data_IF_906889065605
#
_entry.id   IF_906889065605
#
_cell.length_a   1.000
_cell.length_b   1.000
_cell.length_c   1.000
_cell.angle_alpha   90.00
_cell.angle_beta   90.00
_cell.angle_gamma   90.00
#
_symmetry.space_group_name_H-M   'P 1'
#
loop_
_entity.id
_entity.type
_entity.pdbx_description
1 polymer ?
#
# COMPACT_ATOMS: atom_id res chain seq x y z
N UNK A 1 -21.30 -4.03 -3.68
CA UNK A 1 -20.05 -4.36 -3.33
C UNK A 1 -19.72 -4.82 -1.91
N UNK A 2 -18.64 -5.76 -2.45
CA UNK A 2 -18.09 -6.46 -1.43
C UNK A 2 -16.55 -5.63 -0.67
N UNK A 3 -16.47 -5.46 1.22
CA UNK A 3 -15.35 -4.92 2.07
C UNK A 3 -14.15 -5.27 0.67
N UNK A 4 -13.76 -6.72 0.61
CA UNK A 4 -13.02 -7.21 -0.06
C UNK A 4 -13.11 -8.22 -1.22
N UNK A 5 -12.63 -8.18 -2.40
CA UNK A 5 -12.80 -8.92 -3.20
C UNK A 5 -12.77 -10.63 -3.17
N UNK A 6 -13.79 -11.45 -3.49
CA UNK A 6 -13.42 -12.78 -3.35
C UNK A 6 -13.81 -13.62 -4.90
N UNK A 7 -13.19 -14.24 -5.34
CA UNK A 7 -13.74 -15.24 -6.73
C UNK A 7 -12.63 -15.23 -7.70
N UNK A 8 -12.56 -15.25 -8.82
CA UNK A 8 -11.95 -15.03 -9.60
C UNK A 8 -11.19 -13.38 -9.83
N UNK A 9 -10.29 -13.22 -9.73
CA UNK A 9 -9.63 -12.17 -9.81
C UNK A 9 -9.22 -11.44 -11.09
N UNK A 10 -9.82 -10.61 -11.22
CA UNK A 10 -9.64 -9.21 -12.34
C UNK A 10 -8.42 -8.03 -12.86
N UNK A 11 -7.15 -8.57 -13.51
CA UNK A 11 -6.18 -8.09 -13.19
C UNK A 11 -6.32 -6.73 -14.05
N UNK A 12 -6.36 -5.64 -12.95
CA UNK A 12 -6.37 -4.25 -13.51
C UNK A 12 -5.50 -3.42 -13.31
N UNK A 13 -4.32 -3.17 -14.50
CA UNK A 13 -3.10 -2.20 -14.36
C UNK A 13 -3.41 -0.76 -13.74
N UNK A 14 -2.99 -0.21 -12.71
CA UNK A 14 -2.83 1.18 -12.42
C UNK A 14 -1.22 1.89 -12.38
N UNK A 15 -1.15 2.94 -11.93
CA UNK A 15 -0.25 3.34 -11.81
C UNK A 15 1.20 3.41 -12.58
N UNK A 16 1.33 2.84 -13.79
CA UNK A 16 2.36 2.89 -14.97
C UNK A 16 3.20 4.15 -14.82
N UNK A 17 4.62 3.83 -14.50
CA UNK A 17 5.73 4.79 -14.43
C UNK A 17 7.23 4.22 -14.99
N UNK A 18 7.94 4.92 -15.10
CA UNK A 18 9.34 4.72 -15.42
C UNK A 18 9.95 3.27 -14.59
N UNK A 19 10.05 2.31 -14.47
CA UNK A 19 10.63 1.39 -13.30
C UNK A 19 9.39 1.16 -12.79
N UNK A 20 8.38 1.72 -12.73
CA UNK A 20 7.37 0.81 -11.77
C UNK A 20 5.63 0.98 -12.42
N UNK A 21 5.08 -0.34 -12.04
CA UNK A 21 3.57 -0.25 -12.35
C UNK A 21 2.90 -0.81 -10.82
N UNK A 22 1.73 -0.72 -10.77
CA UNK A 22 0.57 -1.39 -9.96
C UNK A 22 -0.47 -1.61 -10.58
N UNK A 23 -1.24 -2.63 -9.65
CA UNK A 23 -2.25 -3.07 -10.05
C UNK A 23 -3.19 -3.38 -9.16
N UNK A 24 -4.88 -3.66 -9.26
CA UNK A 24 -5.76 -4.36 -8.32
C UNK A 24 -5.78 -5.40 -9.04
N UNK A 25 -6.10 -6.30 -8.23
CA UNK A 25 -6.66 -7.79 -8.64
C UNK A 25 -8.06 -7.97 -8.64
N UNK A 26 -8.81 -6.90 -7.55
CA UNK A 26 -10.08 -6.97 -7.57
C UNK A 26 -10.82 -5.37 -7.70
N UNK A 27 -10.77 -4.71 -8.84
CA UNK A 27 -11.02 -3.39 -9.11
C UNK A 27 -12.30 -2.71 -8.70
N UNK A 28 -13.67 -3.87 -8.42
CA UNK A 28 -14.75 -3.88 -8.00
C UNK A 28 -14.47 -3.67 -6.57
N UNK A 29 -14.16 -3.89 -5.60
CA UNK A 29 -13.78 -4.20 -4.24
C UNK A 29 -13.79 -2.26 -3.76
N UNK A 30 -14.53 -2.48 -2.28
CA UNK A 30 -14.47 -1.45 -2.15
C UNK A 30 -12.91 -0.66 -1.16
N UNK A 31 -12.39 -1.88 -0.89
CA UNK A 31 -10.91 -1.02 0.09
C UNK A 31 -10.08 -1.20 -1.58
N UNK A 32 -10.14 -1.18 -2.55
CA UNK A 32 -9.68 -1.03 -3.52
C UNK A 32 -7.57 -1.75 -3.47
N UNK A 33 -7.80 -2.66 -2.85
CA UNK A 33 -5.88 -3.36 -2.38
C UNK A 33 -5.60 -3.50 -4.08
N UNK A 34 -4.72 -2.21 -3.81
CA UNK A 34 -3.68 -1.60 -4.61
C UNK A 34 -1.96 -2.53 -4.40
N UNK A 35 -1.57 -3.05 -5.22
CA UNK A 35 -0.23 -3.43 -5.06
C UNK A 35 1.03 -2.87 -6.37
N UNK A 36 2.22 -3.30 -5.96
CA UNK A 36 3.05 -2.08 -6.73
C UNK A 36 4.05 -3.28 -7.21
N UNK A 37 5.33 -2.99 -7.88
CA UNK A 37 6.04 -3.63 -8.48
C UNK A 37 6.97 -2.12 -8.78
N UNK A 38 8.18 -1.75 -8.27
CA UNK A 38 9.17 -0.81 -8.41
C UNK A 38 10.60 -1.40 -8.85
N UNK A 39 11.21 -0.96 -9.52
CA UNK A 39 12.76 -1.08 -9.63
C UNK A 39 13.51 0.18 -8.97
N UNK A 40 14.95 -0.63 -7.95
CA UNK A 40 15.30 0.05 -7.35
C UNK A 40 16.58 -0.87 -7.40
N UNK A 41 17.31 -0.57 -7.20
CA UNK A 41 18.96 -1.17 -7.16
C UNK A 41 19.25 -2.12 -8.63
N UNK A 42 18.85 -2.21 -9.15
CA UNK A 42 18.65 -3.35 -10.38
C UNK A 42 17.92 -4.68 -10.43
N UNK A 43 16.81 -4.45 -9.27
CA UNK A 43 16.10 -5.49 -9.08
C UNK A 43 14.40 -5.00 -9.16
N UNK A 44 13.98 -6.02 -9.03
CA UNK A 44 11.93 -5.32 -9.18
C UNK A 44 11.55 -5.81 -7.48
N UNK A 45 11.14 -4.74 -6.85
CA UNK A 45 10.69 -5.03 -5.41
C UNK A 45 9.05 -4.99 -5.75
N UNK A 46 8.54 -6.23 -4.91
CA UNK A 46 6.83 -6.27 -4.66
C UNK A 46 6.41 -6.00 -3.87
N UNK A 47 5.48 -5.01 -3.48
CA UNK A 47 5.20 -4.59 -2.33
C UNK A 47 3.60 -4.68 -2.29
N UNK A 48 3.04 -5.70 -1.07
CA UNK A 48 2.21 -6.15 -0.31
C UNK A 48 1.14 -6.51 -1.65
N UNK A 49 1.61 -7.69 -2.29
CA UNK A 49 0.75 -8.01 -3.37
C UNK A 49 -0.41 -9.29 -3.06
N UNK A 50 -1.38 -8.84 -3.86
CA UNK A 50 -2.29 -9.38 -3.98
C UNK A 50 -2.54 -9.94 -5.42
N UNK A 51 -2.66 -11.17 -5.18
CA UNK A 51 -2.21 -12.00 -6.89
C UNK A 51 -3.59 -12.14 -7.75
N UNK A 52 -3.24 -12.21 -9.12
CA UNK A 52 -3.83 -12.32 -10.20
C UNK A 52 -3.42 -13.19 -11.47
N UNK A 53 -4.32 -13.62 -11.61
CA UNK A 53 -3.46 -14.26 -13.28
C UNK A 53 -3.06 -13.00 -14.13
N UNK A 54 -2.12 -12.66 -14.76
CA UNK A 54 -1.15 -11.65 -15.17
C UNK A 54 -0.14 -11.30 -14.72
N UNK A 55 -0.27 -11.34 -13.17
CA UNK A 55 1.03 -10.42 -12.48
C UNK A 55 2.00 -10.79 -13.15
N UNK A 56 1.99 -12.23 -13.28
CA UNK A 56 3.81 -12.23 -13.50
C UNK A 56 3.87 -12.29 -14.87
N UNK A 57 3.14 -11.93 -15.71
CA UNK A 57 3.81 -11.18 -17.41
C UNK A 57 3.79 -9.96 -16.70
N UNK A 58 2.71 -9.43 -15.69
CA UNK A 58 3.44 -7.81 -15.67
C UNK A 58 4.58 -7.33 -15.33
N UNK A 59 4.75 -8.02 -13.99
CA UNK A 59 6.48 -7.99 -13.40
C UNK A 59 7.29 -8.41 -14.61
N UNK A 60 7.09 -9.44 -15.21
CA UNK A 60 7.85 -9.83 -16.20
C UNK A 60 8.52 -8.83 -17.02
N UNK A 61 8.06 -7.60 -17.25
CA UNK A 61 8.08 -6.26 -18.24
C UNK A 61 9.71 -5.53 -17.45
N UNK A 62 9.50 -5.43 -16.43
CA UNK A 62 10.94 -5.27 -15.78
C UNK A 62 11.67 -5.90 -15.04
N UNK A 63 13.07 -5.44 -14.59
CA UNK A 63 13.32 -6.52 -13.94
C UNK A 63 13.51 -7.52 -13.12
N UNK A 64 14.73 -8.29 -12.51
CA UNK A 64 13.80 -9.56 -12.06
C UNK A 64 13.73 -9.24 -10.91
N UNK A 65 12.99 -10.16 -10.08
CA UNK A 65 12.36 -9.98 -9.08
C UNK A 65 13.41 -9.84 -7.86
N UNK A 66 13.76 -9.27 -6.96
CA UNK A 66 14.72 -9.37 -5.94
C UNK A 66 13.78 -9.30 -4.90
N UNK A 67 12.77 -9.47 -4.58
CA UNK A 67 11.91 -9.66 -2.98
C UNK A 67 10.33 -9.25 -3.29
N UNK A 68 9.86 -9.73 -2.04
CA UNK A 68 8.30 -8.90 -1.96
C UNK A 68 8.82 -8.91 -0.44
N UNK A 69 7.83 -7.54 -0.57
CA UNK A 69 8.21 -6.69 0.56
C UNK A 69 6.77 -6.32 1.57
N UNK A 70 6.32 -6.91 2.82
CA UNK A 70 5.22 -6.69 3.40
C UNK A 70 5.50 -5.46 4.66
N UNK A 71 4.81 -4.81 4.39
CA UNK A 71 5.01 -3.26 5.08
C UNK A 71 3.98 -3.07 5.86
N UNK A 72 2.98 -3.77 6.29
CA UNK A 72 1.65 -3.78 7.74
C UNK A 72 1.74 -4.94 7.69
N UNK A 73 1.85 -5.11 9.00
CA UNK A 73 1.32 -6.80 10.30
C UNK A 73 0.24 -7.69 9.77
N UNK A 74 -1.06 -6.88 8.81
CA UNK A 74 -1.83 -7.52 8.32
C UNK A 74 -1.79 -7.50 6.77
N UNK A 75 -0.87 -7.13 5.88
CA UNK A 75 -1.03 -7.29 4.42
C UNK A 75 0.22 -8.22 3.95
N UNK A 76 0.27 -9.69 4.78
CA UNK A 76 0.46 -11.20 4.53
C UNK A 76 -0.35 -10.65 2.72
N UNK A 77 -1.27 -10.83 2.56
CA UNK A 77 -1.90 -10.51 1.47
C UNK A 77 -1.10 -11.90 0.36
N UNK A 78 -1.40 -12.47 -0.36
CA UNK A 78 -0.63 -13.11 -1.34
C UNK A 78 1.17 -13.33 -1.41
N UNK A 79 1.60 -12.57 -0.51
CA UNK A 79 3.28 -12.44 -0.51
C UNK A 79 3.88 -13.79 -0.62
N UNK A 80 3.66 -15.05 0.02
CA UNK A 80 4.33 -15.88 0.05
C UNK A 80 3.76 -16.65 -1.43
N UNK A 81 2.64 -16.68 -2.17
CA UNK A 81 2.44 -17.14 -3.33
C UNK A 81 3.29 -16.56 -4.48
N UNK A 82 3.89 -15.54 -4.24
CA UNK A 82 4.36 -14.31 -5.51
C UNK A 82 5.62 -14.81 -5.31
N UNK A 83 6.49 -14.70 -4.11
CA UNK A 83 8.09 -14.90 -3.65
C UNK A 83 8.20 -16.13 -4.06
N UNK A 84 7.12 -17.25 -3.96
CA UNK A 84 7.42 -18.66 -4.41
C UNK A 84 7.78 -18.65 -5.72
N UNK A 85 6.95 -18.35 -6.54
CA UNK A 85 6.77 -18.08 -7.89
C UNK A 85 8.00 -17.77 -8.43
N UNK A 86 8.43 -16.58 -7.45
CA UNK A 86 9.95 -15.67 -8.13
C UNK A 86 11.25 -16.88 -7.61
N UNK A 87 11.26 -17.71 -6.96
CA UNK A 87 12.30 -17.89 -5.75
C UNK A 87 12.74 -16.99 -4.80
N UNK A 88 12.17 -15.98 -4.28
CA UNK A 88 12.78 -14.79 -3.58
C UNK A 88 12.08 -15.00 -2.12
N UNK A 89 12.89 -14.25 -1.19
CA UNK A 89 12.33 -13.74 -0.06
C UNK A 89 11.44 -13.02 0.60
N UNK A 90 10.37 -13.17 1.02
CA UNK A 90 9.60 -12.08 1.74
C UNK A 90 10.65 -11.33 2.57
N UNK A 91 10.60 -10.22 2.44
CA UNK A 91 10.87 -8.76 3.27
C UNK A 91 10.38 -8.43 4.22
N UNK A 92 10.58 -8.51 5.73
CA UNK A 92 9.81 -7.93 6.42
C UNK A 92 10.31 -6.51 7.68
N UNK A 93 10.12 -5.71 7.70
CA UNK A 93 10.42 -4.60 9.31
C UNK A 93 11.07 -5.50 10.14
N UNK A 94 12.34 -5.64 10.59
CA UNK A 94 12.81 -6.02 12.12
C UNK A 94 12.26 -5.89 13.39
N UNK A 95 11.11 -5.21 13.53
CA UNK A 95 10.35 -4.39 14.93
C UNK A 95 8.76 -4.92 14.13
N UNK A 96 8.54 -5.34 12.94
CA UNK A 96 6.86 -6.18 12.81
C UNK A 96 7.40 -7.21 13.44
N UNK A 97 6.00 -7.72 14.11
CA UNK A 97 5.83 -8.61 14.87
C UNK A 97 4.41 -9.48 14.29
N UNK A 98 4.44 -10.90 14.30
CA UNK A 98 3.72 -11.44 13.81
C UNK A 98 3.08 -11.60 12.50
N UNK A 99 4.11 -11.24 11.65
CA UNK A 99 4.01 -11.54 9.90
C UNK A 99 4.19 -13.11 9.52
N UNK A 100 5.58 -13.42 10.62
CA UNK A 100 5.54 -14.69 9.48
C UNK A 100 5.13 -15.94 10.09
N UNK A 101 3.79 -15.90 10.67
CA UNK A 101 2.98 -17.40 11.71
C UNK A 101 2.39 -17.41 9.84
N UNK A 102 2.35 -16.50 8.85
CA UNK A 102 1.38 -16.31 7.86
C UNK A 102 2.27 -16.63 6.61
N UNK A 103 3.54 -16.82 6.61
CA UNK A 103 4.32 -16.90 5.61
C UNK A 103 5.06 -17.83 5.37
N UNK A 104 5.18 -19.10 4.45
CA UNK A 104 5.53 -20.12 4.16
C UNK A 104 6.82 -20.42 3.61
N UNK A 105 7.36 -19.65 3.09
CA UNK A 105 8.39 -19.18 2.64
C UNK A 105 10.05 -18.24 3.09
N UNK A 106 11.13 -18.20 3.02
CA UNK A 106 12.16 -18.13 3.65
C UNK A 106 11.61 -16.43 3.84
N UNK A 107 11.63 -15.56 4.75
CA UNK A 107 11.66 -14.50 5.42
C UNK A 107 13.38 -13.55 5.66
N UNK A 108 13.33 -12.51 5.13
CA UNK A 108 14.31 -11.59 5.26
C UNK A 108 13.82 -10.74 5.95
N UNK A 109 14.51 -10.01 7.30
CA UNK A 109 14.26 -9.21 8.53
C UNK A 109 15.11 -7.97 7.80
N UNK A 110 14.46 -6.97 7.48
CA UNK A 110 15.20 -5.35 7.46
C UNK A 110 14.82 -4.27 8.30
N UNK A 111 16.22 -3.74 8.55
CA UNK A 111 16.13 -2.43 9.58
C UNK A 111 16.24 -0.86 8.77
N UNK A 112 16.87 -1.47 7.63
CA UNK A 112 17.34 0.17 6.83
C UNK A 112 16.43 0.51 5.74
N UNK A 113 16.31 -0.79 4.98
CA UNK A 113 15.58 -0.35 3.75
C UNK A 113 15.92 -1.44 2.79
N UNK A 114 15.37 -1.70 1.59
CA UNK A 114 15.26 -2.37 0.44
C UNK A 114 15.80 -1.61 -0.72
N UNK A 115 17.01 -2.22 -1.44
CA UNK A 115 17.22 -1.54 -2.66
C UNK A 115 17.82 0.10 -2.48
N UNK A 116 17.30 1.07 -2.71
CA UNK A 116 17.66 2.77 -2.51
C UNK A 116 16.38 3.09 -1.48
N UNK A 117 15.54 1.84 -1.68
CA UNK A 117 14.06 2.34 -0.09
C UNK A 117 14.43 2.42 1.01
N UNK A 118 14.51 3.78 1.52
CA UNK A 118 14.87 3.95 3.25
C UNK A 118 13.58 3.64 3.76
N UNK A 119 13.78 2.76 4.92
CA UNK A 119 12.34 2.43 5.88
C UNK A 119 12.36 3.64 6.78
N UNK A 120 11.18 3.79 6.81
CA UNK A 120 10.32 4.89 7.98
C UNK A 120 9.16 4.16 8.79
N UNK A 121 9.48 4.09 10.07
CA UNK A 121 7.94 3.59 10.64
C UNK A 121 7.20 4.39 11.29
N UNK A 122 5.97 3.85 10.46
CA UNK A 122 4.83 5.31 10.55
C UNK A 122 3.84 4.79 11.42
N UNK A 123 3.27 3.53 11.96
CA UNK A 123 3.27 2.97 12.92
C UNK A 123 3.41 2.14 13.69
N UNK A 124 3.50 1.97 15.16
CA UNK A 124 3.91 1.19 15.92
C UNK A 124 3.18 1.47 17.17
N UNK A 125 2.37 -0.05 17.15
CA UNK A 125 1.40 -0.37 18.48
C UNK A 125 0.92 -2.00 18.42
N UNK A 126 0.34 -2.27 19.22
CA UNK A 126 -0.06 -3.50 19.54
C UNK A 126 -1.38 -4.03 18.21
N UNK A 127 -1.68 -2.94 18.26
CA UNK A 127 -2.78 -2.92 17.17
C UNK A 127 -2.71 -3.00 15.72
N UNK A 128 -1.38 -2.09 15.64
CA UNK A 128 -1.21 -1.49 13.66
C UNK A 128 0.32 -1.14 13.91
N UNK A 129 1.10 -2.16 12.97
CA UNK A 129 2.34 -1.81 12.66
C UNK A 129 2.78 -2.15 11.30
N UNK A 130 2.82 -0.66 11.22
CA UNK A 130 2.96 -0.05 9.64
C UNK A 130 3.99 0.90 9.07
N UNK A 131 5.31 0.24 7.86
CA UNK A 131 6.01 0.87 7.79
C UNK A 131 5.66 1.64 6.33
N UNK A 132 6.74 2.92 5.95
CA UNK A 132 6.52 3.37 4.65
C UNK A 132 7.93 3.16 4.05
N UNK A 133 8.13 3.21 2.72
CA UNK A 133 9.38 3.50 2.14
C UNK A 133 9.70 4.23 1.16
N UNK A 134 10.83 4.97 1.34
CA UNK A 134 10.90 6.19 0.24
C UNK A 134 12.39 6.64 -0.08
N UNK A 135 12.71 6.81 -1.24
CA UNK A 135 13.64 6.33 -2.50
C UNK A 135 14.53 8.08 -3.04
N UNK A 136 13.80 8.68 -2.56
CA UNK A 136 13.93 10.07 -2.88
C UNK A 136 12.90 10.52 -3.99
N UNK A 137 12.37 9.54 -4.28
CA UNK A 137 11.39 10.10 -5.57
C UNK A 137 9.66 9.79 -5.07
N UNK A 138 9.87 8.20 -4.94
CA UNK A 138 8.73 7.42 -4.83
C UNK A 138 8.75 7.33 -2.99
N UNK A 139 7.51 7.44 -2.44
CA UNK A 139 6.93 7.28 -1.54
C UNK A 139 5.92 5.97 -1.05
N UNK A 140 5.93 5.10 -0.70
CA UNK A 140 5.17 3.65 -0.65
C UNK A 140 4.47 3.75 0.86
N UNK A 141 3.54 3.57 1.03
CA UNK A 141 2.28 3.72 2.22
C UNK A 141 1.27 2.73 1.62
N UNK A 142 1.61 1.72 2.76
CA UNK A 142 0.38 0.66 2.52
C UNK A 142 -0.73 0.92 3.07
N UNK A 143 -1.26 1.68 4.27
CA UNK A 143 -2.54 1.77 4.49
C UNK A 143 -2.75 3.42 5.40
N UNK A 144 -1.96 3.54 5.62
CA UNK A 144 -1.94 4.73 6.65
C UNK A 144 -2.80 6.38 5.99
N UNK A 145 -2.49 5.79 4.49
CA UNK A 145 -3.20 6.93 3.41
C UNK A 145 -3.60 6.08 2.15
N UNK A 146 -4.87 5.96 1.67
CA UNK A 146 -5.27 5.72 0.63
C UNK A 146 -6.66 6.94 -0.61
N UNK A 147 -6.74 6.14 -2.05
CA UNK A 147 -7.41 7.06 -2.87
C UNK A 147 -8.74 6.61 -2.77
N UNK A 148 -8.78 5.74 -1.91
CA UNK A 148 -10.03 4.73 -2.47
C UNK A 148 -11.55 5.87 -1.49
N UNK A 149 -12.72 5.36 -1.76
CA UNK A 149 -13.69 6.46 -0.90
C UNK A 149 -14.14 6.45 0.21
N UNK A 150 -13.32 5.10 0.64
CA UNK A 150 -13.87 4.85 2.21
C UNK A 150 -12.83 5.13 3.14
N UNK A 151 -11.58 5.76 2.52
CA UNK A 151 -10.03 6.39 3.49
C UNK A 151 -10.85 7.67 3.02
N UNK A 152 -11.46 8.79 2.02
CA UNK A 152 -11.75 9.66 1.48
C UNK A 152 -12.72 10.54 1.76
N UNK A 153 -12.93 11.91 2.94
CA UNK A 153 -14.31 12.61 3.09
C UNK A 153 -14.52 13.53 2.01
N UNK A 154 -15.74 13.91 2.24
CA UNK A 154 -16.06 15.08 0.49
C UNK A 154 -14.86 15.87 0.62
N UNK A 155 -14.73 15.96 -0.96
CA UNK A 155 -13.52 16.80 -1.67
C UNK A 155 -12.33 17.16 -1.40
N UNK A 156 -11.65 15.58 -0.33
CA UNK A 156 -10.23 14.94 -0.29
C UNK A 156 -9.80 14.14 -1.71
N UNK A 157 -8.42 14.74 -2.36
CA UNK A 157 -7.69 13.80 -2.83
C UNK A 157 -7.26 12.89 -2.53
N UNK A 158 -6.80 12.78 -1.20
CA UNK A 158 -6.42 11.71 -0.45
C UNK A 158 -6.29 11.75 0.93
N UNK A 159 -7.11 10.48 1.64
CA UNK A 159 -7.50 10.63 2.62
C UNK A 159 -6.45 9.48 3.56
N UNK A 160 -6.37 10.08 5.11
CA UNK A 160 -5.68 9.54 6.23
C UNK A 160 -7.19 7.67 6.53
N UNK A 161 -6.46 6.88 6.74
CA UNK A 161 -7.55 5.69 7.09
C UNK A 161 -8.11 5.68 8.37
N UNK A 162 -9.38 5.52 8.72
CA UNK A 162 -10.27 5.86 8.95
C UNK A 162 -9.97 5.77 10.65
N UNK A 163 -9.14 4.73 10.85
CA UNK A 163 -9.01 4.81 12.54
C UNK A 163 -7.78 5.63 12.67
N UNK A 164 -6.71 5.74 12.24
CA UNK A 164 -6.02 6.84 12.15
C UNK A 164 -6.12 8.33 12.24
N UNK A 165 -7.54 8.69 11.71
CA UNK A 165 -8.00 10.34 11.76
C UNK A 165 -7.68 10.94 13.08
N UNK A 166 -7.94 10.46 14.09
CA UNK A 166 -8.16 10.84 15.39
C UNK A 166 -5.82 11.62 15.89
N UNK A 167 -5.42 10.56 15.07
CA UNK A 167 -3.97 10.50 15.13
C UNK A 167 -2.92 10.49 14.21
N UNK A 168 -3.50 10.97 13.30
CA UNK A 168 -3.03 11.26 12.09
C UNK A 168 -1.28 10.90 11.82
N UNK A 169 -0.53 10.39 10.60
CA UNK A 169 1.15 10.14 10.89
C UNK A 169 1.79 11.16 10.64
N UNK A 170 1.78 12.33 10.88
CA UNK A 170 2.68 13.18 10.60
C UNK A 170 4.06 13.51 10.37
N UNK A 171 4.86 12.31 10.61
CA UNK A 171 6.01 11.88 10.01
C UNK A 171 5.92 11.78 7.94
N UNK A 172 4.92 11.80 7.83
CA UNK A 172 4.75 11.38 6.54
C UNK A 172 4.96 12.82 5.60
N UNK A 173 4.18 14.35 6.14
CA UNK A 173 4.59 15.38 5.81
C UNK A 173 5.84 15.78 5.32
N UNK A 174 7.01 15.09 5.84
CA UNK A 174 7.94 15.53 5.72
C UNK A 174 8.87 15.08 4.53
N UNK A 175 8.04 13.87 3.63
CA UNK A 175 8.50 13.62 2.30
C UNK A 175 8.28 14.66 1.49
N UNK A 176 9.43 14.60 0.14
CA UNK A 176 8.98 15.46 -1.10
C UNK A 176 9.22 15.02 -2.13
N UNK A 177 8.31 13.86 -2.06
CA UNK A 177 7.95 12.63 -3.05
C UNK A 177 7.73 13.23 -4.38
N UNK A 178 7.64 12.68 -5.50
CA UNK A 178 7.44 12.91 -6.76
C UNK A 178 6.10 12.29 -7.20
N UNK A 179 5.68 11.16 -6.38
CA UNK A 179 4.68 10.00 -6.50
C UNK A 179 4.94 9.35 -5.12
N UNK A 180 3.43 9.35 -4.79
CA UNK A 180 3.02 8.59 -3.86
C UNK A 180 2.41 6.73 -4.13
N UNK A 181 3.03 5.95 -3.78
CA UNK A 181 1.86 4.33 -3.60
C UNK A 181 1.56 3.92 -3.19
N UNK A 182 -0.02 4.09 -2.91
CA UNK A 182 -0.27 3.75 -1.52
C UNK A 182 -1.69 2.11 -2.09
N UNK A 183 -1.44 1.52 -0.50
CA UNK A 183 -2.21 0.02 -1.02
C UNK A 183 -3.25 0.12 -0.82
N UNK A 184 -4.05 1.24 -0.95
CA UNK A 184 -5.33 1.01 -1.25
C UNK A 184 -6.09 2.15 -2.45
N UNK A 185 -6.47 2.07 -3.33
CA UNK A 185 -6.42 2.97 -4.69
C UNK A 185 -5.45 3.03 -5.83
N UNK A 186 -5.79 4.38 -6.78
CA UNK A 186 -4.43 4.76 -7.42
C UNK A 186 -3.74 5.30 -6.89
N UNK A 187 -2.58 5.68 -6.96
CA UNK A 187 -1.64 6.22 -6.44
C UNK A 187 -1.67 7.76 -6.66
N UNK A 188 -0.93 8.40 -6.41
CA UNK A 188 -0.78 10.02 -6.73
C UNK A 188 0.45 10.43 -7.22
N UNK A 189 0.47 11.27 -8.59
CA UNK A 189 1.40 11.78 -9.28
C UNK A 189 1.73 13.15 -9.20
N UNK A 190 1.09 13.69 -8.96
CA UNK A 190 1.04 15.27 -8.90
C UNK A 190 0.47 15.89 -7.53
N UNK A 191 1.55 17.01 -7.32
CA UNK A 191 1.17 17.78 -6.10
C UNK A 191 0.77 16.89 -4.75
N UNK A 192 1.94 15.55 -4.86
CA UNK A 192 2.17 14.62 -4.03
C UNK A 192 2.15 14.79 -2.55
N UNK A 193 3.25 15.70 -2.20
CA UNK A 193 3.56 16.86 -0.79
C UNK A 193 2.33 17.13 0.22
N UNK A 194 1.97 18.37 -1.40
CA UNK A 194 0.11 19.45 -0.90
C UNK A 194 -0.86 18.36 -0.22
N UNK A 195 -1.10 17.20 -1.10
CA UNK A 195 -2.01 16.49 -1.02
C UNK A 195 -1.50 15.53 0.09
N UNK A 196 -0.55 15.24 0.57
CA UNK A 196 0.04 14.50 2.22
C UNK A 196 -0.55 15.62 3.39
N UNK A 197 0.10 16.82 2.74
CA UNK A 197 -0.12 17.55 4.08
C UNK A 197 -1.45 18.44 4.26
N UNK A 198 -2.30 18.21 3.07
CA UNK A 198 -3.70 18.61 3.50
C UNK A 198 -4.14 17.21 4.28
N UNK A 199 -4.53 15.88 3.88
CA UNK A 199 -4.90 14.69 4.14
C UNK A 199 -4.43 14.64 5.85
N UNK A 200 -2.94 14.75 6.12
CA UNK A 200 -3.19 14.42 7.44
C UNK A 200 -3.44 15.90 8.30
N UNK A 201 -3.21 17.15 7.43
CA UNK A 201 -3.79 18.48 8.60
C UNK A 201 -4.97 18.29 8.43
N UNK A 202 -5.87 17.87 7.57
CA UNK A 202 -7.46 18.11 8.04
C UNK A 202 -7.83 17.14 7.95
N UNK A 203 -7.20 15.91 8.74
CA UNK A 203 -7.61 14.65 8.76
C UNK A 203 -8.84 14.81 10.17
N UNK A 204 -8.57 15.48 11.30
CA UNK A 204 -9.76 15.12 12.24
C UNK A 204 -10.92 16.04 11.98
N UNK A 205 -10.72 17.21 11.68
CA UNK A 205 -11.70 17.99 10.93
C UNK A 205 -12.46 16.91 10.54
N UNK A 206 -12.38 16.39 9.10
CA UNK A 206 -12.69 15.20 8.42
C UNK A 206 -13.47 14.22 9.18
N UNK A 207 -13.18 13.79 10.25
CA UNK A 207 -13.69 12.36 10.51
C UNK A 207 -14.98 12.76 10.70
N UNK A 208 -15.38 13.34 11.07
CA UNK A 208 -17.17 12.90 10.97
C UNK A 208 -18.07 13.35 10.02
N UNK A 209 -17.56 13.72 8.72
CA UNK A 209 -18.02 13.57 7.25
C UNK A 209 -17.63 12.21 6.45
N UNK A 210 -16.46 12.09 7.08
CA UNK A 210 -16.37 10.78 6.36
C UNK A 210 -17.03 9.29 7.22
N UNK A 211 -17.02 9.52 8.43
CA UNK A 211 -18.39 8.55 9.11
C UNK A 211 -18.98 8.44 8.26
N UNK A 212 -19.75 9.60 8.50
CA UNK A 212 -21.23 9.49 7.68
C UNK A 212 -21.53 8.92 6.21
N UNK A 213 -20.42 9.49 5.71
CA UNK A 213 -20.39 9.21 3.69
C UNK A 213 -20.13 7.43 4.31
N UNK A 214 -19.29 6.75 4.83
CA UNK A 214 -19.47 5.48 5.18
C UNK A 214 -20.51 4.65 5.31
N UNK A 215 -20.47 5.16 6.31
CA UNK A 215 -22.38 4.58 7.01
C UNK A 215 -23.22 4.44 5.98
N UNK A 216 -23.66 5.75 5.01
CA UNK A 216 -24.63 5.64 4.00
C UNK A 216 -24.12 4.70 2.98
N UNK A 217 -23.15 4.43 3.04
CA UNK A 217 -22.84 3.61 1.90
C UNK A 217 -23.21 2.28 2.11
N UNK A 218 -22.90 2.22 3.52
CA UNK A 218 -23.42 0.48 3.71
C UNK A 218 -24.53 0.54 4.16
N UNK A 219 -25.13 1.41 3.93
CA UNK A 219 -26.74 1.29 4.17
C UNK A 219 -27.28 1.06 2.97
N UNK A 220 -26.71 1.99 1.72
CA UNK A 220 -27.40 1.80 0.72
C UNK A 220 -27.09 0.72 -0.33
N UNK A 221 -26.26 -0.29 0.00
CA UNK A 221 -25.58 -1.59 -0.54
C UNK A 221 -26.28 -2.87 -0.39
N UNK A 222 -27.38 -2.37 0.06
CA UNK A 222 -28.30 -3.50 0.94
C UNK A 222 -29.73 -3.95 0.12
#
# INVERSE_FOLDING_TARGET
MGMKGSGEADLTEIDRFEGGVGWLAYPDETMGRASHAVESDGQLWVFDPVDADGVDDLVGEFDEVGGVVVLLDRHTRDSAAVARRHDVPVYVPDWMSGVESDIDVPVVRFSEGVGEFALERVVDNPLWQEAALFDGETLVVPEALGTVSYFRAPGERLGVHPMLRAIPPGSLTAYDADRLLVGHGEGVFEDVRPAVKDAVSGSRRRMVPLYLDNLKGFLGSG
#
